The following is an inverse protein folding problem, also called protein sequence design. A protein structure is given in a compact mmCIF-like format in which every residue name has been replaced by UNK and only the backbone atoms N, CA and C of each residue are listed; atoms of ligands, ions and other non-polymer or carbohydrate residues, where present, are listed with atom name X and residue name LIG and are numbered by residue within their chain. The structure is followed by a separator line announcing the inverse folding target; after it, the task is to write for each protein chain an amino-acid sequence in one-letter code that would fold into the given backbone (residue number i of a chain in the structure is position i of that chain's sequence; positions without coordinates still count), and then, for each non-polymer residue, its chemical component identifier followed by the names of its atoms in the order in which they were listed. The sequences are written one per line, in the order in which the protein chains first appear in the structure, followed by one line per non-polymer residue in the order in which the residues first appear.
data_IF_944412127942
#
_entry.id   IF_944412127942
#
_cell.length_a   1.000
_cell.length_b   1.000
_cell.length_c   1.000
_cell.angle_alpha   90.00
_cell.angle_beta   90.00
_cell.angle_gamma   90.00
#
_symmetry.space_group_name_H-M   'P 1'
#
loop_
_entity.id
_entity.type
_entity.pdbx_description
1 polymer ?
#
# COMPACT_ATOMS: atom_id res chain seq x y z
N UNK A 1 0.50 -12.01 -25.28
CA UNK A 1 0.21 -11.15 -23.63
C UNK A 1 -0.15 -12.26 -22.76
N UNK A 2 0.79 -11.27 -21.78
CA UNK A 2 -0.08 -12.04 -20.15
C UNK A 2 -1.19 -11.54 -19.99
N UNK A 3 -1.89 -12.12 -19.47
CA UNK A 3 -3.00 -11.80 -18.20
C UNK A 3 -2.94 -10.90 -17.01
N UNK A 4 -3.48 -10.17 -17.18
CA UNK A 4 -3.16 -8.59 -16.67
C UNK A 4 -4.78 -8.40 -15.55
N UNK A 5 -5.90 -9.59 -15.77
CA UNK A 5 -7.00 -9.18 -15.19
C UNK A 5 -6.88 -8.86 -14.07
N UNK A 6 -5.81 -9.92 -12.97
CA UNK A 6 -6.02 -10.02 -11.67
C UNK A 6 -5.47 -8.71 -11.50
N UNK A 7 -5.08 -7.91 -12.06
CA UNK A 7 -4.40 -6.38 -11.65
C UNK A 7 -5.30 -5.20 -11.40
N UNK A 8 -6.74 -5.41 -12.17
CA UNK A 8 -7.57 -4.29 -12.28
C UNK A 8 -8.75 -4.97 -11.96
N UNK A 9 -8.72 -6.39 -11.17
CA UNK A 9 -9.41 -6.91 -10.73
C UNK A 9 -10.83 -6.12 -9.22
N UNK A 10 -10.22 -5.47 -8.67
CA UNK A 10 -10.25 -4.62 -7.63
C UNK A 10 -9.43 -3.33 -7.71
N UNK A 11 -9.98 -2.32 -6.59
CA UNK A 11 -9.19 -1.66 -6.58
C UNK A 11 -8.36 -1.93 -5.99
N UNK A 12 -7.15 -0.48 -6.07
CA UNK A 12 -5.77 -0.34 -4.84
C UNK A 12 -5.72 0.61 -4.14
N UNK A 13 -5.61 0.12 -3.06
CA UNK A 13 -5.24 1.01 -2.04
C UNK A 13 -4.60 2.10 -2.42
N UNK A 14 -4.58 3.58 -2.27
CA UNK A 14 -3.38 3.86 -2.16
C UNK A 14 -2.87 4.27 -1.32
N UNK A 15 -1.51 3.97 -0.78
CA UNK A 15 -1.00 4.24 0.60
C UNK A 15 -1.12 3.49 1.60
N UNK A 16 -1.82 1.95 1.02
CA UNK A 16 -2.53 1.43 2.22
C UNK A 16 -3.94 1.76 2.43
N UNK A 17 -5.15 1.41 3.11
CA UNK A 17 -6.55 1.84 3.49
C UNK A 17 -6.71 2.40 4.89
N UNK A 18 -5.51 4.00 4.47
CA UNK A 18 -5.68 5.05 5.58
C UNK A 18 -6.88 5.75 5.86
N UNK A 19 -6.90 6.49 7.24
CA UNK A 19 -8.16 7.19 6.65
C UNK A 19 -8.06 8.69 7.15
N UNK A 20 -7.18 9.08 6.09
CA UNK A 20 -6.81 10.52 6.15
C UNK A 20 -5.57 10.80 7.59
N UNK A 21 -4.88 10.05 8.00
CA UNK A 21 -3.82 9.95 8.87
C UNK A 21 -4.54 10.44 10.14
N UNK A 22 -5.99 10.38 10.59
CA UNK A 22 -6.61 10.49 11.87
C UNK A 22 -6.14 9.61 12.79
N UNK A 23 -6.42 8.40 12.61
CA UNK A 23 -5.74 7.14 13.62
C UNK A 23 -5.19 6.39 12.60
N UNK A 24 -5.26 6.24 11.86
CA UNK A 24 -4.29 4.93 10.54
C UNK A 24 -3.81 5.76 9.82
N UNK A 25 -2.47 5.49 9.80
CA UNK A 25 -1.44 6.95 8.49
C UNK A 25 -1.47 5.55 7.54
N UNK A 26 -1.23 7.18 6.22
CA UNK A 26 -0.74 6.25 4.80
C UNK A 26 0.87 5.58 5.24
N UNK A 27 0.85 5.02 4.18
CA UNK A 27 2.49 4.05 4.33
C UNK A 27 2.79 3.16 5.38
N UNK A 28 2.03 3.03 6.20
CA UNK A 28 2.37 2.15 7.80
C UNK A 28 1.58 0.52 7.70
N UNK A 29 1.96 -0.19 8.43
CA UNK A 29 2.18 -1.37 8.58
C UNK A 29 -0.15 -1.41 9.07
N UNK A 30 -0.32 -0.51 9.72
CA UNK A 30 -2.07 -0.55 9.60
C UNK A 30 -2.97 -0.56 8.82
N UNK A 31 -2.48 0.69 8.12
CA UNK A 31 -3.00 0.27 6.83
C UNK A 31 -2.80 -0.02 5.84
N UNK A 32 -1.45 -0.99 5.67
CA UNK A 32 -1.64 -2.16 4.75
C UNK A 32 -2.47 -3.54 5.40
N UNK A 33 -2.64 -3.91 6.46
CA UNK A 33 -3.47 -4.88 7.31
C UNK A 33 -4.69 -4.72 6.99
N UNK A 34 -5.34 -3.32 7.15
CA UNK A 34 -6.88 -2.83 6.94
C UNK A 34 -7.11 -2.80 5.36
N UNK A 35 -6.32 -2.93 4.40
CA UNK A 35 -6.03 -3.35 2.93
C UNK A 35 -5.90 -4.78 2.41
N UNK A 36 -5.57 -5.29 3.32
CA UNK A 36 -5.24 -6.66 3.25
C UNK A 36 -6.87 -7.12 3.34
N UNK A 37 -7.12 -7.21 5.09
CA UNK A 37 -8.18 -7.53 5.69
C UNK A 37 -9.57 -7.14 4.33
N UNK A 38 -9.72 -6.15 3.67
CA UNK A 38 -10.62 -5.94 2.60
C UNK A 38 -10.23 -6.63 1.03
N UNK A 39 -9.40 -7.45 1.37
CA UNK A 39 -9.16 -7.82 0.10
C UNK A 39 -9.02 -6.81 -0.93
N UNK A 40 -8.17 -5.11 -0.62
CA UNK A 40 -7.63 -4.89 -2.06
C UNK A 40 -6.07 -5.58 -2.30
N UNK A 41 -5.86 -4.95 -3.12
CA UNK A 41 -4.17 -4.54 -3.39
C UNK A 41 -4.00 -3.20 -3.47
N UNK A 42 -2.48 -3.34 -2.82
CA UNK A 42 -1.64 -2.13 -1.61
C UNK A 42 -0.81 -1.35 -2.84
N UNK A 43 -0.90 -0.29 -2.69
CA UNK A 43 0.49 0.50 -3.66
C UNK A 43 1.09 1.02 -2.09
N UNK A 44 2.54 1.20 -2.51
CA UNK A 44 3.18 2.19 -1.17
C UNK A 44 4.30 2.79 -2.08
N UNK A 45 4.66 3.87 -1.40
CA UNK A 45 6.09 4.66 -1.99
C UNK A 45 7.11 3.71 -1.01
N UNK A 46 8.04 4.14 -1.90
CA UNK A 46 9.53 2.99 -1.37
C UNK A 46 10.71 4.22 -1.58
N UNK A 47 11.54 4.40 -0.94
CA UNK A 47 12.38 5.57 -0.72
C UNK A 47 13.98 5.01 -0.35
N UNK A 48 14.83 5.24 -0.40
CA UNK A 48 16.23 4.54 0.27
C UNK A 48 16.58 5.63 1.13
N UNK A 49 17.20 5.07 2.01
CA UNK A 49 18.07 5.72 3.08
C UNK A 49 19.42 5.83 2.60
N UNK A 50 19.61 6.74 3.64
CA UNK A 50 22.05 7.60 3.31
C UNK A 50 22.21 6.19 3.72
N UNK A 51 21.95 5.34 4.75
CA UNK A 51 22.85 3.77 4.69
C UNK A 51 22.17 2.67 3.42
N UNK A 52 21.42 3.00 2.33
CA UNK A 52 21.08 2.16 1.46
C UNK A 52 20.21 0.92 1.79
N UNK A 53 19.26 0.98 2.88
CA UNK A 53 18.15 0.61 2.65
C UNK A 53 17.10 1.03 2.64
N UNK A 54 15.75 0.17 1.68
CA UNK A 54 14.80 0.45 1.64
C UNK A 54 13.84 0.95 2.38
N UNK A 55 13.03 1.91 2.38
CA UNK A 55 12.29 2.78 3.78
C UNK A 55 10.95 3.19 3.07
N UNK A 56 9.69 2.65 3.37
CA UNK A 56 8.28 3.29 3.16
C UNK A 56 7.94 4.59 3.71
N UNK A 57 7.37 5.45 3.18
CA UNK A 57 7.34 6.61 3.75
C UNK A 57 6.16 7.77 2.81
#
# INVERSE_FOLDING_TARGET
MTDLSWLTARPVAHRGFHDMNKTRWENTLSAFAAAAERGYAIECDVHLSSDRVPVII
#
